data_IF_132287705222
#
_entry.id   IF_132287705222
#
_cell.length_a   1.000
_cell.length_b   1.000
_cell.length_c   1.000
_cell.angle_alpha   90.00
_cell.angle_beta   90.00
_cell.angle_gamma   90.00
#
_symmetry.space_group_name_H-M   'P 1'
#
loop_
_entity.id
_entity.type
_entity.pdbx_description
1 polymer ?
#
# COMPACT_ATOMS: atom_id res chain seq x y z
N UNK A 1 -11.93 4.91 13.90
CA UNK A 1 -12.26 3.35 13.03
C UNK A 1 -11.26 3.91 11.84
N UNK A 2 -10.41 3.35 11.39
CA UNK A 2 -10.19 3.98 10.30
C UNK A 2 -9.95 2.96 8.93
N UNK A 3 -10.89 1.82 9.12
CA UNK A 3 -11.45 1.69 7.89
C UNK A 3 -12.13 1.98 6.74
N UNK A 4 -13.04 2.74 7.08
CA UNK A 4 -13.70 3.84 5.97
C UNK A 4 -12.42 4.39 4.78
N UNK A 5 -11.87 4.88 5.39
CA UNK A 5 -10.67 5.28 4.53
C UNK A 5 -9.77 4.15 3.64
N UNK A 6 -9.37 3.19 4.12
CA UNK A 6 -9.07 1.82 3.35
C UNK A 6 -9.78 1.48 2.69
N UNK A 7 -11.65 1.34 2.76
CA UNK A 7 -12.38 1.07 2.15
C UNK A 7 -12.52 2.11 0.68
N UNK A 8 -12.79 3.00 1.49
CA UNK A 8 -12.23 4.15 0.07
C UNK A 8 -11.00 4.16 -0.92
N UNK A 9 -10.22 3.87 -0.51
CA UNK A 9 -9.00 4.15 -1.42
C UNK A 9 -9.22 2.64 -2.15
N UNK A 10 -9.64 1.55 -1.46
CA UNK A 10 -9.58 0.48 -2.28
C UNK A 10 -10.67 0.86 -3.58
N UNK A 11 -11.62 1.29 -3.11
CA UNK A 11 -12.81 1.28 -4.15
C UNK A 11 -12.51 2.58 -5.37
N UNK A 12 -11.65 3.27 -4.71
CA UNK A 12 -10.71 4.55 -6.02
C UNK A 12 -10.14 3.55 -6.71
N UNK A 13 -8.87 3.16 -6.21
CA UNK A 13 -7.68 2.39 -6.82
C UNK A 13 -8.37 1.06 -7.98
N UNK A 14 -9.77 0.77 -7.54
CA UNK A 14 -10.29 -0.19 -8.47
C UNK A 14 -10.74 0.30 -9.85
N UNK A 15 -11.11 1.47 -9.22
CA UNK A 15 -11.95 2.20 -10.44
C UNK A 15 -10.74 2.89 -11.41
N UNK A 16 -9.78 3.23 -10.94
CA UNK A 16 -8.79 3.49 -11.30
C UNK A 16 -7.68 2.09 -12.21
N UNK A 17 -8.13 1.39 -11.98
CA UNK A 17 -7.29 -0.02 -12.90
C UNK A 17 -8.42 -0.37 -13.85
N UNK A 18 -10.00 0.01 -13.94
CA UNK A 18 -10.74 -0.36 -14.45
C UNK A 18 -10.80 0.76 -15.77
N UNK A 19 -10.34 1.98 -15.48
CA UNK A 19 -10.25 3.00 -16.56
C UNK A 19 -8.66 2.61 -17.42
N UNK A 20 -7.39 2.36 -16.63
CA UNK A 20 -6.50 2.08 -17.15
C UNK A 20 -6.33 0.88 -18.19
N UNK A 21 -6.93 -0.27 -17.79
CA UNK A 21 -7.23 -1.48 -18.85
C UNK A 21 -8.26 -1.04 -19.83
N UNK A 22 -9.08 -0.14 -20.24
CA UNK A 22 -9.81 0.47 -20.71
C UNK A 22 -8.76 1.49 -22.19
N UNK A 23 -7.53 2.34 -21.26
CA UNK A 23 -6.64 3.18 -21.92
C UNK A 23 -5.74 2.44 -22.95
N UNK A 24 -5.51 0.87 -21.82
CA UNK A 24 -4.53 -0.04 -22.83
C UNK A 24 -5.31 -1.07 -24.26
N UNK A 25 -6.64 -0.90 -24.04
CA UNK A 25 -6.60 -1.30 -25.11
C UNK A 25 -7.07 -0.38 -26.12
N UNK A 26 -7.39 1.05 -26.06
CA UNK A 26 -7.53 2.36 -26.62
C UNK A 26 -5.98 2.20 -27.15
N UNK A 27 -4.96 2.41 -26.43
CA UNK A 27 -4.06 2.60 -26.71
C UNK A 27 -3.24 1.88 -27.95
N UNK A 28 -3.31 0.07 -27.96
CA UNK A 28 -3.39 -0.76 -28.88
C UNK A 28 -4.01 -0.52 -30.03
N UNK A 29 -5.04 -0.13 -30.31
CA UNK A 29 -6.06 0.14 -31.41
C UNK A 29 -4.91 1.39 -31.73
N UNK A 30 -4.71 2.17 -31.24
CA UNK A 30 -4.44 3.49 -32.00
C UNK A 30 -2.62 3.13 -32.45
N UNK A 31 -2.19 2.17 -32.07
CA UNK A 31 -1.30 1.83 -32.15
C UNK A 31 -0.79 1.02 -33.44
N UNK A 32 -2.01 0.29 -33.74
CA UNK A 32 -2.32 -0.45 -35.01
C UNK A 32 -2.78 0.50 -36.07
N UNK A 33 -3.05 1.79 -35.59
CA UNK A 33 -3.27 2.97 -36.52
C UNK A 33 -2.28 3.32 -37.17
N UNK A 34 -1.30 4.03 -35.90
CA UNK A 34 -0.02 4.59 -36.07
C UNK A 34 0.71 4.02 -37.34
N UNK A 35 1.34 2.01 -36.92
CA UNK A 35 1.85 1.47 -37.39
C UNK A 35 1.29 1.31 -39.26
N UNK A 36 0.35 1.72 -39.63
CA UNK A 36 -0.44 1.54 -40.87
C UNK A 36 -0.11 2.93 -41.54
N UNK A 37 0.13 3.92 -40.68
CA UNK A 37 0.44 5.39 -41.38
C UNK A 37 2.34 5.00 -41.44
N UNK A 38 2.79 4.55 -40.64
CA UNK A 38 4.21 3.93 -40.79
C UNK A 38 4.88 3.25 -42.00
N UNK A 39 3.79 1.98 -42.23
CA UNK A 39 3.90 1.22 -43.77
C UNK A 39 3.34 2.05 -44.58
N UNK A 40 2.25 3.09 -44.76
CA UNK A 40 2.36 3.62 -45.77
C UNK A 40 3.32 4.33 -46.15
N UNK A 41 4.17 5.01 -45.60
CA UNK A 41 5.30 6.00 -45.72
C UNK A 41 6.55 4.87 -45.84
N UNK A 42 6.55 4.09 -45.54
CA UNK A 42 7.75 2.64 -45.57
C UNK A 42 7.51 2.75 -47.54
N UNK A 43 6.69 2.18 -47.48
CA UNK A 43 6.27 1.45 -48.86
C UNK A 43 6.69 2.62 -50.13
N UNK A 44 6.74 3.90 -49.92
CA UNK A 44 7.46 5.16 -50.64
C UNK A 44 8.39 4.77 -51.29
N UNK A 45 9.09 5.91 -52.28
CA UNK A 45 10.37 6.34 -52.79
C UNK A 45 10.64 7.26 -52.26
N UNK A 46 12.47 7.36 -51.89
CA UNK A 46 13.42 8.23 -51.92
C UNK A 46 12.90 8.36 -50.26
N UNK A 47 13.64 9.59 -49.62
CA UNK A 47 13.65 10.14 -48.70
C UNK A 47 12.42 9.61 -47.41
N UNK A 48 11.10 9.76 -48.18
CA UNK A 48 10.03 9.22 -47.59
C UNK A 48 9.84 8.25 -46.78
N UNK A 49 10.71 7.29 -47.12
CA UNK A 49 10.84 5.41 -46.84
C UNK A 49 11.46 6.06 -45.30
N UNK A 50 12.80 6.11 -45.36
CA UNK A 50 13.35 7.00 -43.99
C UNK A 50 12.30 7.39 -43.01
N UNK A 51 11.42 7.77 -43.49
CA UNK A 51 10.38 8.88 -42.64
C UNK A 51 9.59 7.49 -41.60
N UNK A 52 8.56 6.59 -42.70
CA UNK A 52 8.25 5.60 -42.58
C UNK A 52 9.20 4.86 -41.56
N UNK A 53 10.65 4.71 -41.84
CA UNK A 53 11.24 3.64 -41.16
C UNK A 53 11.35 4.23 -39.57
N UNK A 54 11.37 5.30 -39.21
CA UNK A 54 11.66 5.91 -38.18
C UNK A 54 10.63 5.84 -37.41
N UNK A 55 9.16 6.24 -38.04
CA UNK A 55 7.74 6.38 -37.29
C UNK A 55 7.62 4.78 -37.20
N UNK A 56 7.89 3.51 -37.87
CA UNK A 56 7.63 2.18 -37.01
C UNK A 56 8.48 2.21 -35.98
N UNK A 57 9.97 2.88 -36.27
CA UNK A 57 10.33 2.50 -34.28
C UNK A 57 10.18 3.25 -33.63
N UNK A 58 9.63 4.27 -33.47
CA UNK A 58 8.47 5.12 -32.97
C UNK A 58 7.22 3.79 -32.02
N UNK A 59 6.82 4.00 -33.08
CA UNK A 59 5.46 2.66 -32.99
C UNK A 59 5.91 1.69 -32.13
N UNK A 60 6.51 0.71 -32.11
CA UNK A 60 7.36 -0.31 -31.34
C UNK A 60 7.77 0.41 -29.88
N UNK A 61 8.37 1.89 -29.88
CA UNK A 61 8.70 2.38 -28.36
C UNK A 61 7.62 1.87 -27.70
N UNK A 62 6.43 2.54 -28.05
CA UNK A 62 5.16 2.75 -27.54
C UNK A 62 4.48 1.26 -27.52
N UNK A 63 5.04 0.80 -28.24
CA UNK A 63 4.25 -1.13 -27.85
C UNK A 63 4.96 -1.71 -26.64
N UNK A 64 6.19 -0.78 -26.48
CA UNK A 64 7.02 -1.15 -25.16
C UNK A 64 6.49 -0.62 -23.97
N UNK A 65 5.95 0.69 -23.82
CA UNK A 65 5.41 1.31 -23.17
C UNK A 65 4.35 0.72 -22.60
N UNK A 66 3.51 0.38 -23.56
CA UNK A 66 1.77 0.36 -23.28
C UNK A 66 2.01 -1.37 -22.90
N UNK A 67 3.46 -2.20 -23.33
CA UNK A 67 3.12 -3.51 -22.56
C UNK A 67 3.43 -3.56 -20.80
N UNK A 68 4.32 -2.23 -20.40
CA UNK A 68 4.59 -1.65 -19.15
C UNK A 68 3.51 -1.55 -18.47
N UNK A 69 2.39 -0.23 -19.52
CA UNK A 69 1.15 0.17 -18.71
C UNK A 69 0.50 -1.47 -18.43
N UNK A 70 0.30 -1.91 -19.23
CA UNK A 70 -0.45 -3.26 -18.75
C UNK A 70 0.05 -4.11 -17.67
N UNK A 71 1.68 -4.02 -17.72
CA UNK A 71 1.95 -5.16 -16.37
C UNK A 71 1.89 -4.30 -15.51
N UNK A 72 1.96 -2.67 -15.06
CA UNK A 72 1.78 -1.87 -14.25
C UNK A 72 -0.02 -1.85 -13.10
N UNK A 73 -0.68 -1.83 -14.47
CA UNK A 73 -2.21 -1.80 -14.03
C UNK A 73 -2.55 -3.21 -13.57
N UNK A 74 -2.08 -4.45 -14.35
CA UNK A 74 -2.48 -5.84 -13.57
C UNK A 74 -1.59 -5.92 -12.15
N UNK A 75 -0.18 -5.29 -11.71
CA UNK A 75 -0.07 -4.97 -10.96
C UNK A 75 -0.35 -4.33 -9.18
N UNK A 76 -1.47 -3.66 -10.31
CA UNK A 76 -2.47 -2.52 -9.16
C UNK A 76 -3.49 -3.08 -8.33
N UNK A 77 -3.83 -4.39 -9.28
CA UNK A 77 -4.97 -4.65 -9.01
C UNK A 77 -4.65 -6.53 -7.96
N UNK A 78 -3.57 -7.06 -8.72
CA UNK A 78 -3.37 -8.25 -8.10
C UNK A 78 -2.14 -7.92 -6.83
N UNK A 79 -1.31 -7.14 -6.79
CA UNK A 79 -0.55 -6.63 -5.89
C UNK A 79 -0.86 -5.70 -4.36
N UNK A 80 -1.51 -4.87 -4.84
CA UNK A 80 -2.60 -3.99 -4.28
C UNK A 80 -3.43 -4.34 -3.83
N UNK A 81 -4.66 -4.32 -4.88
CA UNK A 81 -6.09 -3.73 -4.32
C UNK A 81 -6.91 -5.44 -3.98
N UNK A 82 -6.80 -6.10 -4.64
CA UNK A 82 -7.04 -7.62 -4.01
C UNK A 82 -6.71 -8.12 -2.80
N UNK A 83 -5.21 -8.09 -2.63
CA UNK A 83 -4.64 -8.30 -0.94
C UNK A 83 -4.84 -7.43 -0.07
N UNK A 84 -5.45 -5.93 -0.02
CA UNK A 84 -5.65 -5.05 0.89
C UNK A 84 -7.21 -5.66 0.97
N UNK A 85 -7.96 -5.49 0.06
CA UNK A 85 -9.89 -5.74 0.57
C UNK A 85 -9.83 -7.27 1.59
N UNK A 86 -8.99 -7.86 1.20
CA UNK A 86 -9.04 -9.64 2.35
C UNK A 86 -8.23 -8.83 3.53
N UNK A 87 -6.89 -8.70 3.48
CA UNK A 87 -6.56 -7.93 4.64
C UNK A 87 -7.27 -6.75 5.64
N UNK A 88 -8.02 -5.78 5.11
CA UNK A 88 -9.37 -4.84 5.94
C UNK A 88 -10.13 -5.85 6.56
N UNK A 89 -11.00 -6.87 6.25
CA UNK A 89 -11.41 -7.69 7.01
C UNK A 89 -10.53 -8.38 7.81
N UNK A 90 -9.49 -9.10 7.60
CA UNK A 90 -8.45 -9.77 8.71
C UNK A 90 -8.12 -8.79 9.55
N UNK A 91 -7.73 -7.61 9.65
CA UNK A 91 -7.89 -6.06 10.38
C UNK A 91 -8.59 -6.28 11.73
N UNK A 92 -9.83 -6.32 10.77
CA UNK A 92 -11.48 -5.98 11.53
C UNK A 92 -11.49 -6.85 12.91
N UNK A 93 -11.26 -8.72 12.52
CA UNK A 93 -11.29 -9.33 13.48
C UNK A 93 -10.47 -9.01 14.59
N UNK A 94 -8.67 -8.64 14.06
CA UNK A 94 -7.55 -8.69 14.81
C UNK A 94 -8.06 -7.62 15.83
N UNK A 95 -8.21 -6.53 14.83
CA UNK A 95 -8.49 -5.71 16.47
C UNK A 95 -9.86 -6.09 17.41
N UNK A 96 -10.96 -6.60 16.46
CA UNK A 96 -12.13 -6.91 17.77
C UNK A 96 -11.45 -7.90 18.86
N UNK A 97 -10.68 -8.83 18.23
CA UNK A 97 -9.71 -10.26 18.92
C UNK A 97 -9.11 -8.77 20.14
N UNK A 98 -7.89 -7.96 19.98
CA UNK A 98 -7.62 -7.21 20.90
C UNK A 98 -7.82 -6.39 22.02
N UNK A 99 -9.17 -6.15 21.50
CA UNK A 99 -10.24 -5.34 22.33
C UNK A 99 -10.89 -6.47 23.43
N UNK A 100 -11.52 -7.06 23.04
CA UNK A 100 -12.02 -8.43 23.70
C UNK A 100 -11.20 -8.74 24.77
N UNK A 101 -9.81 -8.96 24.49
CA UNK A 101 -8.85 -9.89 25.55
C UNK A 101 -8.40 -8.44 26.43
N UNK A 102 -7.97 -7.82 26.03
CA UNK A 102 -8.09 -6.28 26.76
C UNK A 102 -9.15 -6.02 28.22
N UNK A 103 -10.24 -6.05 27.51
CA UNK A 103 -11.93 -5.49 28.21
C UNK A 103 -12.04 -6.82 29.27
N UNK A 104 -11.40 -8.39 28.88
CA UNK A 104 -11.32 -9.47 29.40
C UNK A 104 -10.46 -9.11 30.62
N UNK A 105 -9.78 -9.01 30.63
CA UNK A 105 -8.19 -9.18 31.65
C UNK A 105 -8.23 -7.85 32.29
N UNK A 106 -8.51 -6.85 31.76
CA UNK A 106 -8.35 -5.59 32.52
C UNK A 106 -10.06 -5.72 33.45
N UNK A 107 -10.81 -6.14 33.38
CA UNK A 107 -11.78 -6.18 34.09
C UNK A 107 -11.51 -7.62 34.80
N UNK A 108 -10.91 -8.76 34.89
CA UNK A 108 -10.58 -9.73 36.05
C UNK A 108 -9.49 -9.12 36.65
N UNK A 109 -8.17 -8.18 36.57
CA UNK A 109 -7.57 -7.78 37.00
C UNK A 109 -7.68 -6.69 38.46
N UNK A 110 -8.71 -6.09 37.46
CA UNK A 110 -9.70 -4.90 38.56
C UNK A 110 -10.55 -5.28 39.39
N UNK A 111 -10.98 -6.26 39.34
CA UNK A 111 -11.66 -7.36 40.20
C UNK A 111 -10.96 -8.05 41.41
N UNK A 112 -10.02 -8.35 40.96
CA UNK A 112 -9.06 -9.04 41.70
C UNK A 112 -8.61 -8.00 42.82
N UNK A 113 -8.25 -6.66 42.04
CA UNK A 113 -7.33 -6.03 42.91
C UNK A 113 -8.68 -5.07 43.98
N UNK A 114 -9.74 -5.24 43.77
CA UNK A 114 -10.99 -4.60 44.37
C UNK A 114 -11.21 -5.62 45.36
N UNK A 115 -11.34 -6.88 45.18
CA UNK A 115 -11.48 -7.40 46.33
C UNK A 115 -10.16 -7.80 47.22
N UNK A 116 -8.69 -8.20 47.08
CA UNK A 116 -7.72 -8.08 47.86
C UNK A 116 -7.66 -6.60 48.67
N UNK A 117 -7.65 -5.35 47.84
CA UNK A 117 -7.99 -4.00 48.48
C UNK A 117 -9.01 -4.35 49.74
N UNK A 118 -10.18 -4.23 49.49
CA UNK A 118 -11.87 -4.51 50.55
C UNK A 118 -10.81 -5.87 51.66
N UNK A 119 -10.71 -6.93 51.71
CA UNK A 119 -9.76 -7.81 52.36
C UNK A 119 -8.46 -7.28 53.51
N UNK A 120 -8.06 -6.51 52.33
CA UNK A 120 -7.00 -5.26 53.33
C UNK A 120 -7.83 -4.59 54.56
N UNK A 121 -8.20 -3.77 53.63
CA UNK A 121 -9.52 -2.88 54.55
C UNK A 121 -9.85 -3.18 56.08
N UNK A 122 -10.69 -4.96 56.12
CA UNK A 122 -11.16 -5.28 56.98
C UNK A 122 -9.98 -5.66 57.90
N UNK A 123 -9.23 -6.46 57.53
CA UNK A 123 -7.83 -6.26 58.19
C UNK A 123 -7.14 -5.65 58.73
N UNK A 124 -6.80 -4.47 58.56
CA UNK A 124 -6.79 -3.31 59.03
C UNK A 124 -7.61 -2.93 60.34
N UNK A 125 -8.82 -2.79 60.13
CA UNK A 125 -9.94 -2.52 60.89
C UNK A 125 -9.63 -3.83 62.02
N UNK A 126 -9.10 -4.71 61.60
CA UNK A 126 -9.00 -6.13 62.85
C UNK A 126 -7.76 -5.45 64.14
N UNK A 127 -6.45 -4.97 62.99
CA UNK A 127 -5.41 -5.11 63.45
C UNK A 127 -5.45 -3.46 64.47
N UNK A 128 -6.26 -2.31 64.27
CA UNK A 128 -6.17 -1.35 65.17
C UNK A 128 -7.16 -1.99 66.60
N UNK A 129 -7.86 -2.71 66.90
CA UNK A 129 -8.55 -3.50 67.84
C UNK A 129 -7.60 -4.08 68.64
N UNK A 130 -6.10 -4.47 68.27
CA UNK A 130 -5.79 -4.65 69.41
C UNK A 130 -5.56 -6.58 69.48
N UNK A 131 -6.09 -7.11 68.44
CA UNK A 131 -6.63 -8.32 68.78
C UNK A 131 -5.23 -9.20 68.25
N UNK A 132 -4.01 -9.52 68.65
CA UNK A 132 -2.71 -10.31 68.21
C UNK A 132 -1.78 -9.45 67.66
N UNK A 133 -0.74 -9.77 67.50
CA UNK A 133 0.37 -9.37 66.24
C UNK A 133 -0.01 -9.33 64.64
N UNK A 134 -0.57 -8.90 64.19
CA UNK A 134 -1.74 -8.89 63.31
C UNK A 134 -0.69 -7.91 62.00
N UNK A 135 0.26 -7.38 62.84
CA UNK A 135 1.23 -5.98 61.80
C UNK A 135 1.60 -6.86 60.45
N UNK A 136 2.52 -7.91 60.68
CA UNK A 136 2.80 -8.75 59.44
C UNK A 136 2.41 -9.06 58.25
N UNK A 137 0.59 -9.32 58.83
CA UNK A 137 0.11 -9.76 58.34
C UNK A 137 -0.94 -8.54 57.24
N UNK A 138 -1.03 -7.47 58.00
CA UNK A 138 -1.35 -6.14 56.92
C UNK A 138 -0.55 -5.92 56.45
N UNK A 139 0.82 -5.86 56.81
CA UNK A 139 1.90 -5.28 55.92
C UNK A 139 2.09 -6.15 54.20
N UNK A 140 1.81 -7.58 54.54
CA UNK A 140 2.27 -8.21 53.43
C UNK A 140 0.98 -7.90 52.84
N UNK A 141 -0.42 -7.79 53.11
CA UNK A 141 -1.52 -7.72 52.40
C UNK A 141 -1.46 -6.25 51.68
N UNK A 142 -0.96 -5.27 52.52
CA UNK A 142 -0.55 -3.98 51.74
C UNK A 142 0.46 -4.01 50.26
N UNK A 143 1.31 -4.86 50.51
CA UNK A 143 2.12 -4.96 49.41
C UNK A 143 1.50 -6.36 48.31
N UNK A 144 0.67 -6.77 48.90
CA UNK A 144 -0.40 -7.80 47.74
C UNK A 144 -0.69 -7.05 46.66
N UNK A 145 -1.65 -5.79 47.02
CA UNK A 145 -1.99 -5.01 46.72
C UNK A 145 -1.33 -3.80 46.14
N UNK A 146 -0.30 -3.84 46.22
CA UNK A 146 0.53 -2.48 45.65
C UNK A 146 0.96 -3.52 44.20
N UNK A 147 1.55 -4.60 44.80
CA UNK A 147 2.24 -5.81 43.54
C UNK A 147 1.01 -5.55 42.76
N UNK A 148 -0.07 -6.23 42.68
CA UNK A 148 -1.47 -5.98 41.53
C UNK A 148 -1.50 -5.06 41.29
N UNK A 149 -1.10 -3.95 41.84
CA UNK A 149 -1.64 -2.34 40.45
C UNK A 149 -0.27 -1.96 39.87
N UNK A 150 0.84 -2.69 40.26
CA UNK A 150 2.04 -2.60 39.58
C UNK A 150 1.54 -3.66 38.19
N UNK A 151 1.56 -4.96 38.54
CA UNK A 151 0.92 -5.81 37.38
C UNK A 151 0.20 -5.48 36.51
N UNK A 152 -1.35 -4.52 37.03
CA UNK A 152 -2.03 -4.36 36.13
C UNK A 152 -1.69 -2.89 35.45
N UNK A 153 -0.58 -2.20 36.03
CA UNK A 153 0.15 -0.86 34.83
C UNK A 153 0.52 -1.79 33.70
N UNK A 154 1.30 -2.76 33.93
CA UNK A 154 2.45 -3.26 32.78
C UNK A 154 1.17 -3.95 32.00
N UNK A 155 0.04 -4.68 32.61
CA UNK A 155 -0.47 -4.67 31.44
C UNK A 155 -1.16 -4.02 30.57
N UNK A 156 -1.37 -3.15 31.36
CA UNK A 156 -2.23 -1.65 29.99
C UNK A 156 -0.78 -1.35 29.26
N UNK A 157 0.36 -1.24 29.71
CA UNK A 157 1.54 -0.85 29.08
C UNK A 157 1.69 -1.71 27.58
N UNK A 158 1.48 -2.99 27.94
CA UNK A 158 1.45 -4.06 27.05
C UNK A 158 0.27 -4.43 26.00
N UNK A 159 -1.46 -3.83 26.13
CA UNK A 159 -1.88 -4.12 26.00
C UNK A 159 -1.93 -2.51 24.77
N UNK A 160 -1.20 -1.31 25.57
CA UNK A 160 -1.00 -0.14 24.14
C UNK A 160 0.04 -0.36 23.20
N UNK A 161 1.03 -1.56 23.58
CA UNK A 161 2.14 -1.86 22.81
C UNK A 161 1.71 -2.37 21.49
N UNK A 162 1.03 -3.75 21.88
CA UNK A 162 0.02 -4.29 20.98
C UNK A 162 -0.54 -3.38 19.66
N UNK A 163 -1.18 -3.09 20.89
CA UNK A 163 -2.17 -1.84 19.68
C UNK A 163 -1.25 -1.02 18.62
N UNK A 164 -0.06 -0.36 19.10
CA UNK A 164 0.84 0.52 18.53
C UNK A 164 1.32 -0.14 17.41
N UNK A 165 1.80 -1.97 17.85
CA UNK A 165 2.23 -2.59 16.80
C UNK A 165 1.53 -2.95 15.55
N UNK A 166 0.31 -3.27 16.11
CA UNK A 166 -0.47 -3.58 14.99
C UNK A 166 -1.00 -2.42 14.15
N UNK A 167 -0.99 -1.18 14.68
CA UNK A 167 -1.38 -0.15 13.58
C UNK A 167 -0.45 -0.22 12.65
N UNK A 168 0.98 0.21 13.61
CA UNK A 168 1.71 0.08 12.59
C UNK A 168 2.38 -1.11 11.31
N UNK A 169 1.88 -2.14 11.61
CA UNK A 169 2.08 -3.31 10.94
C UNK A 169 1.08 -3.19 9.74
N UNK A 170 0.04 -2.76 10.07
CA UNK A 170 -0.86 -2.25 8.50
C UNK A 170 -0.50 -1.29 7.76
N UNK A 171 0.04 -0.15 7.95
CA UNK A 171 0.81 0.27 7.35
C UNK A 171 2.11 -0.11 6.80
N UNK A 172 2.95 -1.21 7.09
CA UNK A 172 3.87 -1.73 6.91
C UNK A 172 3.47 -2.77 5.58
N UNK A 173 2.27 -3.31 6.06
CA UNK A 173 1.72 -4.41 5.02
C UNK A 173 1.13 -3.59 3.73
N UNK A 174 0.80 -2.27 4.11
CA UNK A 174 0.21 -1.92 2.74
C UNK A 174 1.31 -1.17 2.13
N UNK A 175 2.64 -0.73 2.30
CA UNK A 175 3.65 -0.31 1.95
C UNK A 175 4.23 -1.73 1.15
N UNK A 176 4.08 -2.79 1.39
CA UNK A 176 4.67 -4.15 1.08
C UNK A 176 3.74 -4.58 -0.75
N UNK A 177 2.13 -3.95 -0.37
CA UNK A 177 1.60 -3.76 -1.37
C UNK A 177 1.16 -3.13 -2.78
N UNK A 178 1.94 -2.13 -2.52
CA UNK A 178 2.86 -0.67 -3.06
C UNK A 178 3.90 -0.82 -3.84
N UNK A 179 4.69 -1.72 -3.13
CA UNK A 179 6.00 -1.36 -3.61
C UNK A 179 6.20 -2.17 -4.96
N UNK A 180 5.69 -3.29 -5.26
CA UNK A 180 5.79 -4.15 -6.74
C UNK A 180 4.63 -2.95 -8.02
N UNK A 181 3.73 -2.07 -7.53
CA UNK A 181 3.06 -1.10 -7.84
C UNK A 181 4.10 0.04 -8.66
N UNK A 182 4.44 0.43 -7.58
CA UNK A 182 5.39 1.57 -7.73
C UNK A 182 6.66 1.48 -8.80
N UNK A 183 7.13 -0.05 -8.77
CA UNK A 183 7.76 -0.70 -9.48
C UNK A 183 7.81 -0.59 -11.06
N UNK A 184 6.69 -0.92 -11.06
CA UNK A 184 6.26 -1.37 -12.22
C UNK A 184 6.00 0.00 -12.98
N UNK A 185 5.70 1.09 -12.48
CA UNK A 185 5.68 2.71 -12.56
C UNK A 185 6.82 3.34 -12.80
N UNK A 186 8.07 3.10 -12.37
CA UNK A 186 9.43 3.03 -12.27
C UNK A 186 9.77 2.60 -13.75
N UNK A 187 9.67 1.43 -13.58
CA UNK A 187 9.65 0.46 -15.17
C UNK A 187 9.41 1.29 -16.28
N UNK A 188 8.20 1.50 -16.30
CA UNK A 188 7.74 2.15 -17.37
C UNK A 188 8.00 3.63 -17.74
N UNK A 189 8.22 4.82 -16.63
CA UNK A 189 8.86 5.64 -16.75
C UNK A 189 10.20 5.72 -17.52
N UNK A 190 11.16 4.54 -17.49
CA UNK A 190 12.27 4.52 -17.81
C UNK A 190 12.42 4.47 -19.55
N UNK A 191 11.44 4.07 -19.76
CA UNK A 191 11.29 3.51 -21.35
C UNK A 191 10.96 4.47 -22.21
N UNK A 192 10.24 5.62 -21.44
CA UNK A 192 10.37 7.22 -22.00
C UNK A 192 11.53 7.59 -22.95
N UNK A 193 12.63 7.16 -21.65
CA UNK A 193 13.80 7.85 -22.50
C UNK A 193 14.05 7.48 -23.70
N UNK A 194 13.69 6.16 -24.49
CA UNK A 194 13.85 5.89 -25.48
C UNK A 194 13.41 6.89 -26.63
N UNK A 195 12.41 7.35 -26.87
CA UNK A 195 11.41 8.43 -27.47
C UNK A 195 12.29 9.31 -27.86
N UNK A 196 12.78 10.12 -27.22
CA UNK A 196 14.21 11.38 -27.45
C UNK A 196 14.74 11.65 -28.73
N UNK A 197 15.53 10.31 -29.03
CA UNK A 197 16.51 9.96 -29.99
C UNK A 197 15.72 9.82 -31.02
N UNK A 198 14.12 9.22 -31.40
CA UNK A 198 13.77 8.84 -32.18
C UNK A 198 12.91 10.09 -32.84
N UNK A 199 12.62 11.00 -32.11
CA UNK A 199 12.04 12.32 -31.95
C UNK A 199 13.03 13.31 -32.68
N UNK A 200 14.03 13.25 -32.43
CA UNK A 200 15.29 13.83 -33.37
C UNK A 200 15.78 13.36 -34.26
N UNK A 201 15.31 12.21 -34.09
CA UNK A 201 15.83 11.11 -36.08
C UNK A 201 14.18 12.07 -37.31
N UNK A 202 13.48 11.94 -36.19
CA UNK A 202 12.15 12.44 -36.95
C UNK A 202 12.54 14.33 -37.38
N UNK A 203 12.60 14.56 -36.91
CA UNK A 203 12.71 16.53 -36.99
C UNK A 203 13.98 16.43 -38.28
N UNK A 204 14.89 15.87 -38.20
CA UNK A 204 15.97 16.10 -38.78
C UNK A 204 15.13 15.01 -40.37
N UNK A 205 14.56 14.49 -40.26
CA UNK A 205 14.12 14.00 -41.92
C UNK A 205 12.65 14.48 -42.24
N UNK A 206 12.29 15.18 -41.40
CA UNK A 206 11.29 16.31 -41.54
C UNK A 206 11.69 17.74 -42.06
N UNK A 207 12.91 17.82 -42.10
CA UNK A 207 13.23 19.46 -42.24
C UNK A 207 13.35 19.89 -43.66
N UNK A 208 12.86 20.80 -43.75
CA UNK A 208 12.41 21.74 -45.20
C UNK A 208 11.09 20.96 -45.98
N UNK A 209 10.29 20.82 -45.37
CA UNK A 209 9.23 19.53 -46.51
C UNK A 209 8.36 20.30 -48.16
N UNK A 210 9.45 21.57 -48.51
CA UNK A 210 8.33 22.55 -49.61
C UNK A 210 9.87 22.23 -50.47
N UNK A 211 11.29 21.35 -49.95
CA UNK A 211 12.47 21.21 -50.85
C UNK A 211 12.71 19.51 -51.29
N UNK A 212 12.64 18.86 -52.04
CA UNK A 212 12.70 17.62 -52.24
C UNK A 212 13.95 17.39 -51.59
N UNK A 213 14.35 16.35 -50.92
CA UNK A 213 16.10 15.87 -50.33
C UNK A 213 16.79 15.40 -51.64
N UNK A 214 18.26 15.30 -51.63
CA UNK A 214 18.72 14.38 -52.23
C UNK A 214 18.78 13.00 -52.42
N UNK A 215 18.17 12.76 -51.52
CA UNK A 215 18.07 10.72 -51.19
C UNK A 215 16.95 10.25 -52.38
N UNK A 216 15.88 11.57 -52.71
CA UNK A 216 14.80 11.30 -53.42
C UNK A 216 15.06 11.63 -54.86
N UNK A 217 15.95 12.01 -55.16
CA UNK A 217 17.02 12.82 -56.64
C UNK A 217 17.49 11.87 -57.45
N UNK A 218 17.43 10.78 -56.80
CA UNK A 218 18.16 9.33 -57.36
C UNK A 218 16.59 7.97 -57.96
#
# INVERSE_FOLDING_TARGET
>A
CSYPVWEDFSAKATKLHSQLRTTVLAAVAFLDAFQKVADMATNTRGATRDIGSALTRMCMRHRSIEAKLRQFTNALMESLVTPLQDKIEDWKKTANQLDKDHAKEYKRSRHEIKKKSSDTMKLQKKARKGRGDLQPQLDSAMQDVTDMCLLMEEMEKQAVRRALVEERGRFCTFIGFLQPVVNGEIAMLGEITHLQAIIDDLTVLTTDPHKLPPASEQ
#
